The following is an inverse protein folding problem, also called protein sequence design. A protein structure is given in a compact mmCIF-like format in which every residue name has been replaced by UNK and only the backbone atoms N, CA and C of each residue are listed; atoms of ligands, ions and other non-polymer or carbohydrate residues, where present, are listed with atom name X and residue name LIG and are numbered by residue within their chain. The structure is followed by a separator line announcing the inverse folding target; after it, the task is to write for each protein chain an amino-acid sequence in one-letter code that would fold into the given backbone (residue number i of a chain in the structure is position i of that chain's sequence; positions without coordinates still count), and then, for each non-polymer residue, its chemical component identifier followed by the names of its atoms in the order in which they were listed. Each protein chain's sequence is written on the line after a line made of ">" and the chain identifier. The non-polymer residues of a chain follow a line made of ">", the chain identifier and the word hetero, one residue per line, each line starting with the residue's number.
data_IF_804700159918
#
_entry.id   IF_804700159918
#
_cell.length_a   1.000
_cell.length_b   1.000
_cell.length_c   1.000
_cell.angle_alpha   90.00
_cell.angle_beta   90.00
_cell.angle_gamma   90.00
#
_symmetry.space_group_name_H-M   'P 1'
#
loop_
_entity.id
_entity.type
_entity.pdbx_description
1 polymer ?
#
# COMPACT_ATOMS: atom_id res chain seq x y z
N UNK A 1 -33.90 5.15 25.85
CA UNK A 1 -33.25 5.97 25.90
C UNK A 1 -31.56 5.87 26.86
N UNK A 2 -30.95 5.69 26.33
CA UNK A 2 -29.48 4.96 27.00
C UNK A 2 -28.69 5.61 26.74
N UNK A 3 -28.98 6.98 27.64
CA UNK A 3 -27.84 8.20 27.93
C UNK A 3 -27.07 7.75 29.49
N UNK A 4 -26.16 6.34 28.67
CA UNK A 4 -24.89 5.91 30.15
C UNK A 4 -24.38 7.08 30.26
N UNK A 5 -23.66 8.07 29.12
CA UNK A 5 -22.80 9.26 29.80
C UNK A 5 -23.33 9.65 30.97
N UNK A 6 -24.94 10.52 30.82
CA UNK A 6 -25.54 11.26 32.33
C UNK A 6 -25.73 10.43 33.63
N UNK A 7 -25.98 9.27 33.13
CA UNK A 7 -25.40 8.31 34.64
C UNK A 7 -24.15 7.91 34.71
N UNK A 8 -23.02 8.48 33.94
CA UNK A 8 -21.87 8.34 34.88
C UNK A 8 -21.37 7.09 35.73
N UNK A 9 -19.99 6.92 35.62
CA UNK A 9 -19.37 5.50 35.75
C UNK A 9 -20.17 4.68 36.80
N UNK A 10 -20.95 5.44 38.20
CA UNK A 10 -21.28 5.00 38.95
C UNK A 10 -22.45 3.73 39.19
N UNK A 11 -23.04 3.61 37.78
CA UNK A 11 -24.15 3.18 37.13
C UNK A 11 -23.24 1.88 36.94
N UNK A 12 -21.99 1.74 36.66
CA UNK A 12 -21.61 0.44 36.51
C UNK A 12 -21.14 -0.39 37.48
N UNK A 13 -22.06 -0.21 38.48
CA UNK A 13 -21.81 -1.46 39.69
C UNK A 13 -22.96 -1.48 40.81
N UNK A 14 -22.68 -1.99 41.65
CA UNK A 14 -23.59 -2.18 42.49
C UNK A 14 -25.16 -2.20 42.32
N UNK A 15 -26.45 -1.89 42.54
CA UNK A 15 -27.75 -2.35 42.63
C UNK A 15 -27.90 -2.03 40.91
N UNK A 16 -27.50 -1.06 40.05
CA UNK A 16 -27.40 -0.96 38.57
C UNK A 16 -26.47 -1.50 37.91
N UNK A 17 -25.75 -3.10 38.47
CA UNK A 17 -24.77 -3.45 37.31
C UNK A 17 -26.14 -3.98 36.05
N UNK A 18 -27.08 -4.51 36.77
CA UNK A 18 -27.90 -5.88 36.07
C UNK A 18 -28.26 -4.23 34.86
N UNK A 19 -28.86 -3.42 35.29
CA UNK A 19 -28.92 -2.18 33.69
C UNK A 19 -27.86 -1.85 33.05
N UNK A 20 -27.20 -1.71 33.68
CA UNK A 20 -25.90 -1.56 33.01
C UNK A 20 -25.14 -2.13 32.26
N UNK A 21 -25.48 -3.62 32.48
CA UNK A 21 -25.22 -4.63 31.85
C UNK A 21 -25.62 -5.39 30.34
N UNK A 22 -27.42 -4.77 30.67
CA UNK A 22 -28.40 -4.88 29.55
C UNK A 22 -28.02 -3.51 28.17
N UNK A 23 -28.01 -2.33 29.19
CA UNK A 23 -28.34 -0.75 28.27
C UNK A 23 -26.88 -0.21 28.45
N UNK A 24 -25.75 -0.29 28.93
CA UNK A 24 -24.74 0.11 28.87
C UNK A 24 -23.80 -0.49 28.95
N UNK A 25 -23.56 -1.98 28.23
CA UNK A 25 -22.19 -3.08 28.60
C UNK A 25 -21.13 -2.04 27.57
N UNK A 26 -20.85 -1.62 26.48
CA UNK A 26 -20.14 -0.92 25.45
C UNK A 26 -19.46 0.38 26.71
N UNK A 27 -20.18 1.11 27.57
CA UNK A 27 -19.62 2.76 28.13
C UNK A 27 -19.16 1.95 29.55
N UNK A 28 -19.77 1.13 29.92
CA UNK A 28 -19.32 -0.19 31.05
C UNK A 28 -18.05 -1.17 31.35
N UNK A 29 -17.39 -1.01 29.95
CA UNK A 29 -16.72 -1.98 29.76
C UNK A 29 -17.13 -3.42 29.64
N UNK A 30 -18.34 -3.69 30.02
CA UNK A 30 -18.42 -5.39 30.02
C UNK A 30 -18.43 -6.01 28.89
N UNK A 31 -19.02 -5.55 27.38
CA UNK A 31 -18.39 -5.82 26.48
C UNK A 31 -17.12 -5.03 25.70
N UNK A 32 -16.43 -5.97 24.93
CA UNK A 32 -15.08 -5.35 24.30
C UNK A 32 -16.62 -5.33 22.74
N UNK A 33 -16.46 -4.30 22.55
CA UNK A 33 -17.13 -4.05 21.24
C UNK A 33 -16.77 -4.74 19.86
N UNK A 34 -17.64 -5.86 19.62
CA UNK A 34 -16.84 -6.74 18.28
C UNK A 34 -16.02 -6.22 17.44
N UNK A 35 -14.71 -6.69 17.18
CA UNK A 35 -13.67 -5.54 15.76
C UNK A 35 -14.46 -5.67 14.83
N UNK A 36 -15.27 -4.52 14.85
CA UNK A 36 -15.62 -4.11 13.18
C UNK A 36 -14.80 -4.80 12.04
N UNK A 37 -15.19 -5.73 11.20
CA UNK A 37 -14.90 -6.08 9.98
C UNK A 37 -14.09 -4.88 9.69
N UNK A 38 -12.50 -4.94 9.48
CA UNK A 38 -11.85 -4.07 8.86
C UNK A 38 -12.21 -3.70 7.45
N UNK A 39 -12.90 -2.29 6.89
CA UNK A 39 -13.05 -2.55 6.06
C UNK A 39 -12.36 -2.74 4.43
N UNK A 40 -13.33 -3.58 3.26
CA UNK A 40 -12.49 -3.44 2.02
C UNK A 40 -11.48 -2.55 1.89
N UNK A 41 -10.43 -3.05 1.18
CA UNK A 41 -9.05 -2.46 1.03
C UNK A 41 -9.63 -1.85 -0.52
N UNK A 42 -10.19 -1.08 -0.31
CA UNK A 42 -10.83 -0.73 -1.63
C UNK A 42 -10.78 0.69 -2.12
N UNK A 43 -10.83 1.76 -3.19
CA UNK A 43 -11.49 2.65 -3.38
C UNK A 43 -12.75 2.66 -3.89
N UNK A 44 -13.88 3.31 -3.32
CA UNK A 44 -15.76 3.22 -3.37
C UNK A 44 -15.43 4.16 -4.32
N UNK A 45 -14.53 5.62 -5.21
CA UNK A 45 -14.41 6.11 -5.92
C UNK A 45 -13.17 5.45 -7.13
N UNK A 46 -14.07 5.78 -8.21
CA UNK A 46 -13.04 5.30 -9.13
C UNK A 46 -11.96 6.19 -9.64
N UNK A 47 -12.00 7.88 -9.33
CA UNK A 47 -11.20 8.67 -9.79
C UNK A 47 -10.33 9.57 -8.42
N UNK A 48 -10.28 8.25 -7.20
CA UNK A 48 -9.14 8.88 -6.19
C UNK A 48 -8.01 9.69 -6.78
N UNK A 49 -7.42 9.64 -7.47
CA UNK A 49 -6.07 9.35 -8.20
C UNK A 49 -6.41 11.03 -8.96
N UNK A 50 -7.62 11.78 -9.27
CA UNK A 50 -7.48 12.85 -9.23
C UNK A 50 -7.32 13.93 -8.06
N UNK A 51 -7.40 13.54 -6.73
CA UNK A 51 -7.38 14.62 -5.69
C UNK A 51 -6.37 14.30 -5.43
N UNK A 52 -5.51 15.54 -4.77
CA UNK A 52 -4.35 15.23 -4.25
C UNK A 52 -4.08 14.70 -2.91
N UNK A 53 -2.68 14.42 -2.87
CA UNK A 53 -2.91 13.49 -1.54
C UNK A 53 -2.99 13.86 -0.79
N UNK A 54 -2.74 15.10 -0.21
CA UNK A 54 -2.98 16.51 1.06
C UNK A 54 -4.56 15.98 1.96
N UNK A 55 -5.52 15.82 0.63
CA UNK A 55 -7.06 15.02 0.84
C UNK A 55 -6.60 14.03 1.85
N UNK A 56 -6.33 12.75 1.92
CA UNK A 56 -6.12 12.15 3.36
C UNK A 56 -5.90 12.64 4.27
N UNK A 57 -5.11 13.56 4.50
CA UNK A 57 -4.47 13.91 5.75
C UNK A 57 -5.28 15.26 6.04
N UNK A 58 -6.30 16.38 5.38
CA UNK A 58 -6.62 16.91 5.66
C UNK A 58 -7.97 17.48 6.16
N UNK A 59 -8.19 17.53 7.75
CA UNK A 59 -8.94 17.38 8.94
C UNK A 59 -11.04 17.59 8.01
N UNK A 60 -10.48 18.04 7.01
CA UNK A 60 -12.40 18.69 6.23
C UNK A 60 -12.49 17.75 5.34
N UNK A 61 -11.26 17.05 4.74
CA UNK A 61 -11.66 16.05 3.87
C UNK A 61 -11.19 14.26 4.71
N UNK A 62 -10.65 14.52 5.11
CA UNK A 62 -10.33 13.22 6.18
C UNK A 62 -11.18 12.18 6.10
N UNK A 63 -12.43 12.40 6.58
CA UNK A 63 -13.74 11.11 6.50
C UNK A 63 -14.55 11.11 5.29
N UNK A 64 -14.44 11.84 4.51
CA UNK A 64 -14.69 11.72 2.86
C UNK A 64 -13.80 10.50 2.25
N UNK A 65 -12.11 10.77 2.61
CA UNK A 65 -11.28 10.41 1.89
C UNK A 65 -10.91 8.66 2.73
N UNK A 66 -11.06 9.05 3.55
CA UNK A 66 -11.68 7.36 4.61
C UNK A 66 -12.54 6.29 4.15
N UNK A 67 -13.92 7.66 3.97
CA UNK A 67 -14.82 6.33 3.43
C UNK A 67 -15.14 5.95 1.30
N UNK A 68 -14.11 7.08 0.95
CA UNK A 68 -14.39 6.44 -0.65
C UNK A 68 -13.09 6.43 -1.54
N UNK A 69 -11.74 6.77 -0.50
CA UNK A 69 -10.90 6.38 -1.00
C UNK A 69 -9.59 5.83 0.03
N UNK A 70 -10.15 4.78 0.33
CA UNK A 70 -9.65 4.06 1.46
C UNK A 70 -7.91 3.26 0.89
N UNK A 71 -8.22 2.88 0.05
CA UNK A 71 -6.96 2.47 -0.70
C UNK A 71 -5.69 3.33 -1.49
N UNK A 72 -6.49 4.60 -1.76
CA UNK A 72 -5.23 5.37 -2.97
C UNK A 72 -4.69 6.32 -0.99
N UNK A 73 -5.42 6.20 -0.12
CA UNK A 73 -5.01 6.87 0.87
C UNK A 73 -4.49 6.08 1.78
N UNK A 74 -3.89 4.71 1.32
CA UNK A 74 -2.93 3.94 2.10
C UNK A 74 -3.43 3.72 3.47
N UNK A 75 -4.96 3.68 3.82
CA UNK A 75 -5.77 3.43 5.02
C UNK A 75 -6.04 1.43 5.48
N UNK A 76 -5.50 0.88 4.38
CA UNK A 76 -5.63 -0.39 4.65
C UNK A 76 -4.65 -1.08 5.38
N UNK A 77 -4.62 -1.99 5.84
CA UNK A 77 -3.52 -2.79 6.66
C UNK A 77 -2.21 -3.22 5.45
N UNK A 78 -1.49 -3.19 6.29
CA UNK A 78 0.11 -3.55 5.18
C UNK A 78 -0.37 -4.90 4.70
N UNK A 79 -0.64 -5.64 5.35
CA UNK A 79 -0.96 -6.54 4.06
C UNK A 79 -2.31 -6.64 3.12
N UNK A 80 -3.18 -6.15 3.58
CA UNK A 80 -4.02 -5.50 2.51
C UNK A 80 -3.96 -4.91 1.20
N UNK A 81 -2.59 -4.04 1.62
CA UNK A 81 -1.85 -3.39 0.87
C UNK A 81 -1.06 -3.85 -0.28
N UNK A 82 -0.35 -4.78 0.60
CA UNK A 82 0.34 -5.78 -0.37
C UNK A 82 -0.25 -7.03 -1.33
N UNK A 83 -1.20 -7.33 -0.77
CA UNK A 83 -2.29 -7.92 -1.57
C UNK A 83 -2.78 -7.06 -2.85
N UNK A 84 -3.16 -6.03 -2.65
CA UNK A 84 -3.62 -4.86 -3.91
C UNK A 84 -3.16 -4.71 -3.99
N UNK A 85 -1.67 -3.85 -4.34
CA UNK A 85 -0.49 -3.92 -4.96
C UNK A 85 -0.05 -4.68 -6.10
N UNK A 86 -0.17 -6.01 -5.22
CA UNK A 86 0.53 -6.80 -5.73
C UNK A 86 -0.49 -7.32 -7.25
N UNK A 87 -1.94 -6.75 -7.23
CA UNK A 87 -2.96 -7.30 -8.33
C UNK A 87 -3.12 -5.95 -9.21
N UNK A 88 -2.47 -4.82 -8.58
CA UNK A 88 -2.72 -3.72 -9.78
C UNK A 88 -0.93 -3.25 -10.41
N UNK A 89 0.03 -4.09 -10.39
CA UNK A 89 1.06 -3.83 -10.73
C UNK A 89 1.18 -5.22 -11.70
N UNK A 90 1.05 -4.52 -12.62
CA UNK A 90 1.74 -5.43 -13.94
C UNK A 90 2.68 -5.83 -14.07
N UNK A 91 3.23 -6.22 -13.07
CA UNK A 91 4.50 -6.99 -13.15
C UNK A 91 4.43 -7.93 -14.46
N UNK A 92 5.70 -7.55 -14.95
CA UNK A 92 5.54 -8.85 -15.87
C UNK A 92 6.02 -9.76 -15.70
N UNK A 93 5.47 -11.08 -15.54
CA UNK A 93 5.57 -12.12 -14.98
C UNK A 93 7.38 -12.80 -14.81
N UNK A 94 7.70 -12.41 -13.87
CA UNK A 94 9.07 -12.94 -13.15
C UNK A 94 9.19 -14.31 -13.46
N UNK A 95 9.98 -14.81 -14.30
CA UNK A 95 10.45 -16.23 -14.20
C UNK A 95 10.14 -17.63 -14.91
N UNK A 96 10.32 -17.66 -16.28
CA UNK A 96 10.86 -17.69 -17.01
C UNK A 96 11.97 -17.11 -16.89
N UNK A 97 13.57 -18.35 -16.91
CA UNK A 97 14.66 -17.64 -17.05
C UNK A 97 14.84 -17.21 -18.57
N UNK A 98 14.14 -16.09 -18.79
CA UNK A 98 14.61 -15.07 -19.90
C UNK A 98 16.39 -15.21 -20.08
N UNK A 99 16.89 -15.48 -21.18
CA UNK A 99 18.30 -15.25 -21.31
C UNK A 99 18.58 -14.09 -21.00
N UNK A 100 19.47 -13.10 -19.85
CA UNK A 100 20.05 -11.88 -19.24
C UNK A 100 20.49 -11.16 -21.12
N UNK A 101 19.41 -9.78 -20.94
CA UNK A 101 19.61 -9.26 -22.47
C UNK A 101 21.13 -8.86 -22.93
N UNK A 102 21.86 -9.10 -23.86
CA UNK A 102 23.20 -8.59 -24.17
C UNK A 102 23.49 -6.92 -23.58
N UNK A 103 24.90 -7.22 -23.11
CA UNK A 103 25.03 -5.69 -22.85
C UNK A 103 25.65 -5.11 -24.14
N UNK A 104 24.33 -4.09 -24.70
CA UNK A 104 24.24 -3.64 -25.32
C UNK A 104 23.25 -2.36 -25.02
N UNK A 105 22.78 -1.22 -25.40
CA UNK A 105 21.42 -0.39 -25.87
C UNK A 105 20.92 -1.51 -27.02
N UNK A 106 19.35 -1.20 -26.56
CA UNK A 106 18.78 -2.06 -28.12
C UNK A 106 18.07 -0.60 -28.33
N UNK A 107 17.48 -0.02 -27.80
CA UNK A 107 17.59 1.82 -28.32
C UNK A 107 18.35 2.47 -28.92
N UNK A 108 18.29 3.03 -29.84
CA UNK A 108 19.00 3.59 -30.73
C UNK A 108 19.01 5.08 -29.92
N UNK A 109 18.32 5.51 -29.78
CA UNK A 109 18.10 6.68 -28.73
C UNK A 109 18.65 6.97 -27.21
N UNK A 110 18.91 5.81 -26.44
CA UNK A 110 19.63 6.01 -25.46
C UNK A 110 20.35 7.22 -24.82
N UNK A 111 21.12 8.13 -25.51
CA UNK A 111 21.33 9.14 -25.59
C UNK A 111 21.04 10.71 -25.53
N UNK A 112 19.20 10.76 -25.95
CA UNK A 112 18.98 11.84 -25.91
C UNK A 112 17.52 11.54 -24.98
N UNK A 113 17.74 10.56 -24.13
CA UNK A 113 17.15 10.76 -22.65
C UNK A 113 17.95 11.09 -21.35
N UNK A 114 17.91 11.61 -20.19
CA UNK A 114 18.61 11.79 -19.21
C UNK A 114 19.17 11.10 -18.24
N UNK A 115 20.03 11.31 -17.86
CA UNK A 115 21.10 10.26 -16.64
C UNK A 115 19.75 9.99 -15.73
N UNK A 116 18.88 10.68 -15.65
CA UNK A 116 17.73 10.60 -14.42
C UNK A 116 16.88 9.43 -15.19
N UNK A 117 16.68 9.06 -16.59
CA UNK A 117 15.71 7.84 -16.78
C UNK A 117 16.69 6.60 -16.68
N UNK A 118 17.26 6.69 -16.03
CA UNK A 118 17.94 5.03 -15.12
C UNK A 118 17.83 5.04 -13.61
N UNK A 119 17.43 6.32 -13.16
CA UNK A 119 17.58 6.02 -11.85
C UNK A 119 15.69 6.68 -11.34
N UNK A 120 15.17 7.49 -12.21
CA UNK A 120 13.23 6.96 -12.28
C UNK A 120 12.93 5.81 -12.07
N UNK A 121 11.99 5.80 -10.59
CA UNK A 121 11.22 4.29 -10.67
C UNK A 121 10.23 4.20 -11.66
N UNK A 122 9.72 5.18 -12.78
CA UNK A 122 8.34 4.90 -13.76
C UNK A 122 9.56 4.60 -14.63
N UNK A 123 10.89 4.70 -14.68
CA UNK A 123 11.01 4.58 -16.27
C UNK A 123 12.58 3.52 -16.23
N UNK A 124 13.06 3.26 -14.95
CA UNK A 124 14.26 2.29 -14.51
C UNK A 124 14.35 1.08 -15.63
N UNK A 125 12.77 0.41 -15.60
CA UNK A 125 12.79 -0.81 -15.55
C UNK A 125 13.05 -1.26 -17.28
N UNK A 126 12.18 -0.09 -18.29
CA UNK A 126 12.77 0.13 -19.71
C UNK A 126 13.99 0.52 -19.74
N UNK A 127 14.82 1.08 -19.08
CA UNK A 127 16.01 1.57 -19.30
C UNK A 127 17.10 0.49 -18.91
N UNK A 128 16.69 -0.80 -17.85
CA UNK A 128 17.24 -2.02 -17.65
C UNK A 128 17.48 -2.60 -18.88
N UNK A 129 16.11 -2.54 -19.83
CA UNK A 129 15.97 -3.66 -20.65
C UNK A 129 16.56 -2.68 -22.18
N UNK A 130 16.51 -1.93 -22.26
CA UNK A 130 16.64 -0.80 -23.84
C UNK A 130 17.76 0.07 -23.45
N UNK A 131 18.46 0.61 -22.69
CA UNK A 131 19.52 1.70 -22.62
C UNK A 131 20.71 0.71 -21.01
N UNK A 132 20.95 -0.49 -21.29
CA UNK A 132 21.60 -1.02 -20.35
C UNK A 132 23.10 -0.34 -20.27
N UNK A 133 23.39 -0.44 -21.13
CA UNK A 133 24.82 0.15 -21.65
C UNK A 133 25.17 1.42 -21.48
N UNK A 134 24.06 2.42 -21.91
CA UNK A 134 24.23 4.12 -21.39
C UNK A 134 23.76 4.02 -19.92
N UNK A 135 22.94 3.28 -19.33
CA UNK A 135 23.01 3.63 -17.86
C UNK A 135 23.52 2.60 -16.94
N UNK A 136 24.62 1.92 -17.25
CA UNK A 136 25.74 1.21 -16.86
C UNK A 136 25.72 0.03 -16.11
N UNK A 137 23.77 -0.62 -16.07
CA UNK A 137 23.44 -1.64 -15.47
C UNK A 137 24.32 -3.07 -16.40
N UNK A 138 25.44 -2.92 -16.93
CA UNK A 138 26.44 -4.08 -17.45
C UNK A 138 27.32 -3.48 -17.48
N UNK A 139 28.33 -4.49 -17.77
CA UNK A 139 29.69 -4.26 -18.48
C UNK A 139 30.09 -5.59 -19.07
N UNK A 140 30.96 -5.10 -20.02
CA UNK A 140 31.31 -6.36 -20.90
C UNK A 140 32.53 -7.24 -20.48
N UNK A 141 32.37 -7.07 -19.20
CA UNK A 141 33.68 -8.36 -18.26
C UNK A 141 32.75 -9.24 -17.48
N UNK A 142 33.06 -10.52 -18.31
CA UNK A 142 33.02 -11.59 -17.38
C UNK A 142 31.53 -12.20 -16.30
N UNK A 143 30.72 -12.56 -16.81
CA UNK A 143 30.37 -13.63 -15.51
C UNK A 143 31.30 -14.25 -14.73
N UNK A 144 30.51 -14.04 -13.58
CA UNK A 144 31.11 -14.44 -12.39
C UNK A 144 30.22 -16.15 -12.34
N UNK A 145 31.22 -16.74 -13.00
CA UNK A 145 30.88 -18.27 -12.34
C UNK A 145 32.13 -18.84 -11.70
N UNK A 146 32.38 -18.40 -10.31
CA UNK A 146 33.34 -19.13 -9.36
C UNK A 146 33.69 -20.63 -9.85
N UNK A 147 34.46 -20.84 -10.15
CA UNK A 147 35.31 -22.45 -10.54
C UNK A 147 35.26 -22.92 -9.25
N UNK A 148 34.71 -24.16 -8.89
CA UNK A 148 34.83 -25.00 -7.89
C UNK A 148 35.43 -26.57 -8.43
N UNK A 149 36.90 -26.24 -8.02
CA UNK A 149 37.78 -27.34 -8.03
C UNK A 149 36.96 -28.60 -6.79
N UNK A 150 36.92 -29.99 -7.67
CA UNK A 150 37.38 -31.15 -6.81
C UNK A 150 37.79 -31.97 -7.81
#
# INVERSE_FOLDING_TARGET
>A
MDNCLAFGKDSCGGKYEAFARENCARYCGYCKGDPTPAPACENKKTDCEKYPKSTCSDPRYKQWANDNCYYYCRLCTPEQLRIKDSQLTTVPPASNPTPAPPCRDLASNCQQYEKSTCTDQKYRGWAETNCNKYCGFCSDGSSSGKQVIH
#
